data_IF_858489816521
#
_entry.id   IF_858489816521
#
_cell.length_a   1.000
_cell.length_b   1.000
_cell.length_c   1.000
_cell.angle_alpha   90.00
_cell.angle_beta   90.00
_cell.angle_gamma   90.00
#
_symmetry.space_group_name_H-M   'P 1'
#
loop_
_entity.id
_entity.type
_entity.pdbx_description
1 polymer ?
#
# COMPACT_ATOMS: atom_id res chain seq x y z
N UNK A 1 -6.15 1.21 21.90
CA UNK A 1 -4.96 2.24 21.07
C UNK A 1 -4.69 0.66 20.21
N UNK A 2 -4.26 0.44 18.87
CA UNK A 2 -3.85 -0.44 18.42
C UNK A 2 -2.36 -0.57 18.16
N UNK A 3 -1.38 -1.07 18.30
CA UNK A 3 -0.30 -1.49 18.54
C UNK A 3 0.75 -1.41 17.35
N UNK A 4 0.10 -2.08 16.16
CA UNK A 4 0.82 -2.24 14.95
C UNK A 4 -0.05 -1.48 13.39
N UNK A 5 0.40 -0.14 12.79
CA UNK A 5 -0.39 -0.09 11.35
C UNK A 5 0.04 -1.14 10.28
N UNK A 6 -0.90 -1.94 9.65
CA UNK A 6 -0.52 -2.59 8.51
C UNK A 6 -0.72 -1.52 7.13
N UNK A 7 0.75 -2.09 6.23
CA UNK A 7 0.59 -1.51 5.03
C UNK A 7 1.24 -1.76 3.97
N UNK A 8 -0.10 -2.45 3.15
CA UNK A 8 0.28 -2.47 1.87
C UNK A 8 1.50 -1.72 0.69
N UNK A 9 2.37 -1.93 0.43
CA UNK A 9 3.37 -1.35 -0.52
C UNK A 9 2.62 -1.74 -1.97
N UNK A 10 1.71 -1.11 -2.97
CA UNK A 10 1.48 -0.59 -3.97
C UNK A 10 2.05 0.06 -5.10
N UNK A 11 2.79 1.11 -3.84
CA UNK A 11 3.56 1.97 -5.19
C UNK A 11 5.34 1.81 -5.57
N UNK A 12 5.23 2.47 -6.34
CA UNK A 12 6.52 2.14 -7.02
C UNK A 12 6.53 2.71 -8.76
N UNK A 13 7.50 2.76 -9.72
CA UNK A 13 7.45 3.11 -11.15
C UNK A 13 7.08 2.00 -12.12
N UNK A 14 6.54 0.82 -11.22
CA UNK A 14 6.34 -0.34 -12.31
C UNK A 14 7.42 -0.98 -13.03
N UNK A 15 8.86 -0.35 -13.29
CA UNK A 15 9.67 -0.21 -14.41
C UNK A 15 9.76 -2.12 -14.94
N UNK A 16 9.87 -3.05 -14.19
CA UNK A 16 10.20 -4.16 -14.75
C UNK A 16 8.73 -5.31 -14.81
N UNK A 17 7.93 -4.52 -14.65
CA UNK A 17 6.19 -4.96 -15.45
C UNK A 17 6.01 -4.03 -16.61
N UNK A 18 6.84 -3.35 -17.70
CA UNK A 18 6.34 -2.63 -18.19
C UNK A 18 5.34 -1.30 -18.27
N UNK A 19 5.62 -0.98 -16.87
CA UNK A 19 4.64 0.16 -16.65
C UNK A 19 3.08 0.00 -16.09
N UNK A 20 2.69 -1.25 -16.07
CA UNK A 20 1.33 -2.31 -15.32
C UNK A 20 1.51 -2.23 -13.95
N UNK A 21 0.35 -1.73 -13.25
CA UNK A 21 0.56 -1.43 -11.75
C UNK A 21 0.20 -2.88 -11.12
N UNK A 22 1.28 -3.46 -10.99
CA UNK A 22 1.23 -4.65 -10.43
C UNK A 22 0.12 -5.13 -9.17
N UNK A 23 -0.16 -3.98 -8.47
CA UNK A 23 -0.97 -3.95 -7.34
C UNK A 23 -2.53 -4.21 -8.18
N UNK A 24 -2.95 -3.74 -8.89
CA UNK A 24 -3.90 -4.03 -9.65
C UNK A 24 -4.09 -5.45 -10.69
N UNK A 25 -3.16 -6.30 -10.86
CA UNK A 25 -3.13 -7.24 -11.71
C UNK A 25 -4.12 -8.21 -10.91
N UNK A 26 -4.90 -9.24 -11.14
CA UNK A 26 -5.47 -9.78 -10.78
C UNK A 26 -5.31 -11.39 -10.61
N UNK A 27 -5.46 -12.14 -9.43
CA UNK A 27 -5.27 -13.50 -8.63
C UNK A 27 -6.69 -13.81 -8.76
N UNK A 28 -7.20 -14.33 -9.48
CA UNK A 28 -8.57 -15.45 -9.20
C UNK A 28 -9.63 -14.14 -8.91
N UNK A 29 -9.40 -13.34 -10.18
CA UNK A 29 -10.65 -11.91 -10.11
C UNK A 29 -10.47 -10.94 -9.06
N UNK A 30 -9.45 -11.46 -8.35
CA UNK A 30 -9.28 -10.15 -7.24
C UNK A 30 -7.76 -9.34 -7.23
N UNK A 31 -7.69 -8.09 -7.22
CA UNK A 31 -6.09 -7.46 -6.99
C UNK A 31 -5.57 -8.23 -6.10
N UNK A 32 -4.21 -8.39 -6.38
CA UNK A 32 -3.04 -8.42 -5.72
C UNK A 32 -3.17 -7.59 -4.25
N UNK A 33 -2.92 -6.46 -4.31
CA UNK A 33 -2.51 -5.80 -3.69
C UNK A 33 -4.16 -5.76 -2.55
N UNK A 34 -5.21 -6.39 -2.82
CA UNK A 34 -6.05 -6.51 -2.23
C UNK A 34 -6.29 -7.89 -1.02
N UNK A 35 -5.28 -8.79 -1.92
CA UNK A 35 -4.96 -10.27 -1.15
C UNK A 35 -4.05 -9.84 0.03
N UNK A 36 -2.91 -8.98 -0.08
CA UNK A 36 -2.54 -8.55 0.74
C UNK A 36 -3.16 -7.60 2.39
N UNK A 37 -3.92 -7.00 1.53
CA UNK A 37 -4.77 -6.17 2.42
C UNK A 37 -5.87 -7.03 3.41
N UNK A 38 -6.26 -7.76 2.92
CA UNK A 38 -7.22 -8.54 3.41
C UNK A 38 -6.63 -9.71 4.10
N UNK A 39 -5.63 -9.98 4.24
CA UNK A 39 -4.57 -10.95 5.25
C UNK A 39 -3.96 -9.90 6.56
N UNK A 40 -3.68 -8.68 5.99
CA UNK A 40 -3.54 -7.91 7.12
C UNK A 40 -4.53 -7.93 8.25
N UNK A 41 -5.82 -7.36 7.31
CA UNK A 41 -7.25 -7.06 8.26
C UNK A 41 -7.51 -8.14 9.31
N UNK A 42 -6.79 -9.10 9.08
CA UNK A 42 -7.41 -10.33 9.82
C UNK A 42 -6.77 -10.61 11.23
N UNK A 43 -5.38 -9.61 11.25
CA UNK A 43 -4.32 -9.39 12.19
C UNK A 43 -4.62 -8.15 12.80
N UNK A 44 -4.85 -7.00 11.84
CA UNK A 44 -4.62 -5.46 11.93
C UNK A 44 -6.01 -5.12 12.39
N UNK A 45 -6.32 -4.50 13.44
CA UNK A 45 -7.25 -3.38 13.12
C UNK A 45 -7.19 -1.99 12.09
N UNK A 46 -5.96 -1.69 11.82
CA UNK A 46 -5.79 -0.73 10.92
C UNK A 46 -4.90 -0.85 10.06
N UNK A 47 -5.39 -0.63 8.82
CA UNK A 47 -4.64 -1.18 7.44
C UNK A 47 -4.86 -0.04 6.10
N UNK A 48 -3.51 0.28 6.04
CA UNK A 48 -3.30 1.38 5.01
C UNK A 48 -2.75 0.89 3.53
N UNK A 49 -3.12 1.87 3.11
CA UNK A 49 -2.21 1.33 1.38
C UNK A 49 -1.67 2.79 0.72
N UNK A 50 -0.43 2.00 0.46
CA UNK A 50 0.46 3.20 0.09
C UNK A 50 0.91 3.02 -1.66
N UNK A 51 -0.14 3.94 -2.38
CA UNK A 51 -0.07 3.65 -3.83
C UNK A 51 0.38 4.92 -4.63
N UNK A 52 0.97 4.83 -6.11
CA UNK A 52 1.43 6.47 -6.21
C UNK A 52 0.12 6.45 -7.83
N UNK A 53 -0.77 5.39 -7.90
CA UNK A 53 -1.44 5.52 -9.37
C UNK A 53 -2.63 5.33 -8.75
N UNK A 54 -3.22 5.66 -10.17
CA UNK A 54 -4.88 5.01 -9.78
C UNK A 54 -5.34 4.96 -8.23
N UNK A 55 -4.77 6.12 -7.88
CA UNK A 55 -5.56 6.55 -6.78
C UNK A 55 -7.36 6.40 -6.21
N UNK A 56 -7.84 6.77 -7.21
CA UNK A 56 -9.11 6.24 -7.30
C UNK A 56 -9.68 4.75 -7.09
N UNK A 57 -9.12 3.97 -7.53
CA UNK A 57 -8.91 2.32 -7.59
C UNK A 57 -9.05 1.63 -6.51
N UNK A 58 -7.81 2.46 -5.07
CA UNK A 58 -7.50 2.16 -4.53
C UNK A 58 -8.25 2.51 -3.61
N UNK A 59 -9.12 3.48 -3.26
CA UNK A 59 -9.94 4.65 -2.71
C UNK A 59 -11.34 3.59 -2.53
N UNK A 60 -11.77 3.15 -3.59
CA UNK A 60 -13.22 2.15 -3.57
C UNK A 60 -12.95 1.00 -2.67
N UNK A 61 -11.70 0.32 -2.59
CA UNK A 61 -11.87 -0.47 -0.84
C UNK A 61 -11.94 0.54 0.05
N UNK A 62 -12.40 1.41 0.20
CA UNK A 62 -12.33 2.35 1.99
C UNK A 62 -11.61 2.42 2.90
N UNK A 63 -10.40 2.01 2.25
CA UNK A 63 -8.90 1.96 2.99
C UNK A 63 -8.33 3.23 2.67
N UNK A 64 -7.81 3.78 3.41
CA UNK A 64 -6.71 5.33 3.70
C UNK A 64 -6.01 4.90 2.67
N UNK A 65 -5.90 5.49 1.01
CA UNK A 65 -5.02 5.30 0.50
C UNK A 65 -3.34 6.53 0.78
N UNK A 66 -2.68 6.04 0.72
CA UNK A 66 -0.95 7.40 0.89
C UNK A 66 -0.23 7.19 0.15
N UNK A 67 0.30 8.52 -0.88
CA UNK A 67 1.05 8.65 -1.63
C UNK A 67 2.29 8.74 -1.08
N UNK A 68 2.96 8.53 -2.09
CA UNK A 68 4.52 9.02 -1.52
C UNK A 68 4.95 10.48 -1.47
N UNK A 69 5.65 11.02 -0.70
CA UNK A 69 5.96 12.71 -0.48
C UNK A 69 7.19 12.97 -1.21
N UNK A 70 8.10 12.32 -1.33
CA UNK A 70 9.09 11.82 -2.42
C UNK A 70 8.77 11.87 -4.15
N UNK A 71 9.30 13.17 -5.09
CA UNK A 71 9.11 12.93 -6.02
C UNK A 71 10.02 11.66 -6.86
N UNK A 72 9.08 11.09 -7.81
CA UNK A 72 10.56 9.83 -8.53
C UNK A 72 10.37 8.87 -7.77
N UNK A 73 9.58 8.35 -6.74
CA UNK A 73 9.39 7.36 -6.30
C UNK A 73 10.33 6.32 -6.23
N UNK A 74 11.92 6.51 -5.32
CA UNK A 74 13.07 6.22 -5.65
C UNK A 74 13.06 4.84 -4.24
N UNK A 75 11.99 3.92 -4.51
CA UNK A 75 11.54 2.90 -4.59
C UNK A 75 11.00 2.35 -3.12
N UNK A 76 11.41 1.66 -2.44
CA UNK A 76 9.96 0.84 -1.19
C UNK A 76 10.33 1.85 -0.04
N UNK A 77 11.32 2.50 0.31
CA UNK A 77 11.46 3.24 1.46
C UNK A 77 11.23 4.56 1.33
N UNK A 78 10.75 5.11 0.10
CA UNK A 78 10.44 5.84 0.07
C UNK A 78 8.67 5.64 0.11
N UNK A 79 8.09 5.09 0.24
CA UNK A 79 6.76 4.74 0.21
C UNK A 79 6.25 4.40 2.05
N UNK A 80 7.62 3.52 2.86
CA UNK A 80 7.84 3.23 3.80
C UNK A 80 7.52 5.23 4.67
N UNK A 81 8.75 5.49 4.40
CA UNK A 81 8.55 6.73 5.01
C UNK A 81 7.61 7.91 4.84
N UNK A 82 6.77 7.85 3.94
CA UNK A 82 5.72 8.80 3.30
C UNK A 82 4.25 8.38 4.43
N UNK A 83 4.29 6.29 4.69
CA UNK A 83 3.38 6.34 5.64
C UNK A 83 3.80 6.77 6.91
N UNK A 84 4.61 6.34 7.61
CA UNK A 84 5.35 6.79 8.35
C UNK A 84 4.86 8.17 9.10
N UNK A 85 5.35 8.96 8.27
CA UNK A 85 5.15 10.76 7.89
C UNK A 85 3.17 10.84 8.15
N UNK A 86 2.50 10.41 7.82
CA UNK A 86 1.09 10.18 7.89
C UNK A 86 0.19 10.19 8.24
N UNK A 87 0.73 8.71 9.11
CA UNK A 87 -0.09 7.71 9.97
C UNK A 87 0.53 7.84 11.79
N UNK A 88 -0.17 8.10 12.54
CA UNK A 88 0.32 8.03 13.62
C UNK A 88 0.54 6.69 14.61
N UNK A 89 1.53 6.50 15.28
CA UNK A 89 1.69 5.13 15.81
C UNK A 89 3.15 4.78 15.91
N UNK A 90 3.42 3.65 16.84
CA UNK A 90 5.16 3.21 17.15
C UNK A 90 5.07 2.23 15.95
N UNK A 91 4.71 1.22 15.88
CA UNK A 91 4.99 0.16 14.64
C UNK A 91 4.15 0.44 13.38
N UNK A 92 4.96 -0.52 12.20
CA UNK A 92 4.33 -0.62 11.21
C UNK A 92 4.23 -1.67 10.53
N UNK A 93 3.84 -2.93 10.08
CA UNK A 93 3.71 -3.98 9.21
C UNK A 93 3.37 -3.63 7.74
N UNK A 94 4.87 -3.23 7.00
CA UNK A 94 4.87 -3.44 5.81
C UNK A 94 5.09 -4.72 5.14
N UNK A 95 4.09 -4.36 3.81
CA UNK A 95 3.83 -5.96 3.28
C UNK A 95 3.96 -5.01 1.48
N UNK A 96 5.25 -6.06 0.60
CA UNK A 96 4.27 -5.73 -0.47
C UNK A 96 2.76 -6.62 -1.28
N UNK A 97 2.24 -5.32 -2.09
CA UNK A 97 1.35 -6.46 -3.56
C UNK A 97 2.04 -7.37 -4.47
#
# INVERSE_FOLDING_TARGET
MTTITGVVLAGGKARRMGGVDKGLLELNGKPLWQHVADALMTQLSHVVVNANRHQEIYQASGLKVIEDSLADYPGPLAGMLSVMQQEAGEWFLFCPC
#
